data_IF_148460727117
#
_entry.id   IF_148460727117
#
_cell.length_a   1.000
_cell.length_b   1.000
_cell.length_c   1.000
_cell.angle_alpha   90.00
_cell.angle_beta   90.00
_cell.angle_gamma   90.00
#
_symmetry.space_group_name_H-M   'P 1'
#
loop_
_entity.id
_entity.type
_entity.pdbx_description
1 polymer ?
#
# COMPACT_ATOMS: atom_id res chain seq x y z
N UNK A 1 41.22 -20.63 -4.03
CA UNK A 1 39.69 -20.63 -3.71
C UNK A 1 39.22 -19.67 -4.53
N UNK A 2 38.80 -20.26 -5.69
CA UNK A 2 38.20 -19.25 -7.26
C UNK A 2 36.27 -18.65 -6.89
N UNK A 3 36.55 -17.57 -6.01
CA UNK A 3 35.28 -16.69 -6.21
C UNK A 3 34.39 -17.29 -7.60
N UNK A 4 33.55 -18.17 -7.40
CA UNK A 4 32.64 -17.93 -8.59
C UNK A 4 32.00 -16.84 -8.23
N UNK A 5 32.41 -16.27 -9.15
CA UNK A 5 31.08 -14.52 -9.80
C UNK A 5 29.99 -14.99 -10.20
N UNK A 6 28.76 -15.44 -9.46
CA UNK A 6 27.44 -15.25 -10.34
C UNK A 6 27.18 -14.22 -11.03
N UNK A 7 26.40 -14.76 -12.05
CA UNK A 7 26.20 -13.62 -13.33
C UNK A 7 24.90 -12.75 -12.35
N UNK A 8 24.54 -11.40 -12.37
CA UNK A 8 23.14 -11.03 -11.92
C UNK A 8 22.24 -11.16 -13.46
N UNK A 9 21.24 -12.16 -12.29
CA UNK A 9 20.10 -13.10 -13.94
C UNK A 9 19.19 -11.94 -14.09
N UNK A 10 18.15 -12.22 -14.85
CA UNK A 10 16.83 -11.12 -15.51
C UNK A 10 16.74 -9.99 -14.43
N UNK A 11 16.07 -9.15 -14.51
CA UNK A 11 15.36 -8.32 -13.70
C UNK A 11 14.20 -8.90 -13.27
N UNK A 12 13.75 -8.44 -11.75
CA UNK A 12 12.42 -9.02 -10.95
C UNK A 12 11.08 -8.72 -11.52
N UNK A 13 11.51 -8.11 -12.38
CA UNK A 13 10.10 -7.57 -13.49
C UNK A 13 9.88 -8.42 -14.26
N UNK A 14 11.10 -9.03 -15.09
CA UNK A 14 11.36 -10.00 -16.11
C UNK A 14 10.81 -11.47 -15.66
N UNK A 15 11.23 -11.51 -14.51
CA UNK A 15 11.05 -13.08 -13.83
C UNK A 15 8.97 -12.60 -13.48
N UNK A 16 8.47 -11.47 -13.41
CA UNK A 16 7.30 -11.44 -13.02
C UNK A 16 6.29 -11.62 -14.30
N UNK A 17 6.71 -11.00 -15.67
CA UNK A 17 6.59 -11.19 -16.91
C UNK A 17 6.48 -12.75 -16.74
N UNK A 18 7.81 -13.71 -16.79
CA UNK A 18 7.59 -14.73 -17.58
C UNK A 18 7.06 -15.26 -16.63
N UNK A 19 6.42 -15.29 -15.18
CA UNK A 19 5.10 -15.92 -14.35
C UNK A 19 3.60 -15.50 -14.58
N UNK A 20 3.95 -14.67 -15.67
CA UNK A 20 2.38 -14.04 -16.32
C UNK A 20 1.93 -13.19 -14.64
N UNK A 21 2.51 -12.48 -13.76
CA UNK A 21 1.79 -12.52 -12.43
C UNK A 21 2.14 -10.36 -12.64
N UNK A 22 3.15 -10.41 -12.99
CA UNK A 22 3.70 -8.75 -13.36
C UNK A 22 2.42 -7.94 -12.56
N UNK A 23 1.39 -7.45 -13.26
CA UNK A 23 0.49 -6.80 -13.13
C UNK A 23 -0.25 -6.73 -12.10
N UNK A 24 -0.58 -8.40 -11.50
CA UNK A 24 -1.20 -8.80 -10.48
C UNK A 24 -0.56 -8.15 -8.96
N UNK A 25 1.25 -8.62 -9.37
CA UNK A 25 1.67 -8.31 -8.18
C UNK A 25 2.05 -6.66 -8.36
N UNK A 26 1.88 -5.64 -9.08
CA UNK A 26 2.07 -4.50 -9.31
C UNK A 26 1.25 -3.47 -8.43
N UNK A 27 -0.12 -4.58 -9.01
CA UNK A 27 -1.46 -3.87 -7.81
C UNK A 27 -1.54 -3.93 -6.89
N UNK A 28 -0.64 -5.01 -6.27
CA UNK A 28 -0.69 -5.97 -4.70
C UNK A 28 -0.29 -4.65 -4.04
N UNK A 29 1.72 -4.27 -4.37
CA UNK A 29 2.43 -4.06 -4.61
C UNK A 29 1.99 -2.07 -4.01
N UNK A 30 1.29 -1.77 -4.83
CA UNK A 30 0.73 -0.15 -4.76
C UNK A 30 -0.38 -0.17 -3.54
N UNK A 31 -1.17 -1.40 -3.42
CA UNK A 31 -1.98 -1.32 -2.51
C UNK A 31 -1.35 -1.18 -1.01
N UNK A 32 0.19 -2.22 -0.85
CA UNK A 32 0.48 -2.22 0.21
C UNK A 32 1.45 -0.80 0.46
N UNK A 33 2.37 -0.46 -0.44
CA UNK A 33 2.76 0.90 -0.29
C UNK A 33 1.86 1.98 0.36
N UNK A 34 0.27 2.08 -0.37
CA UNK A 34 -0.13 3.04 0.72
C UNK A 34 -0.77 2.87 1.72
N UNK A 35 -1.12 1.20 2.05
CA UNK A 35 -1.66 0.85 3.51
C UNK A 35 -0.47 0.94 4.20
N UNK A 36 1.06 0.81 4.30
CA UNK A 36 1.76 1.41 5.04
C UNK A 36 2.30 2.69 5.27
N UNK A 37 1.89 3.70 4.35
CA UNK A 37 2.18 5.09 4.23
C UNK A 37 1.04 5.81 5.42
N UNK A 38 -0.37 5.19 4.82
CA UNK A 38 -1.43 5.74 5.98
C UNK A 38 -0.86 5.14 7.82
N UNK A 39 -0.37 3.90 7.60
CA UNK A 39 -0.06 3.33 8.85
C UNK A 39 1.30 4.30 9.93
N UNK A 40 2.39 4.80 8.85
CA UNK A 40 3.50 5.42 9.19
C UNK A 40 3.22 6.93 9.43
N UNK A 41 2.02 7.60 8.60
CA UNK A 41 1.37 8.79 8.82
C UNK A 41 0.47 8.96 10.10
N UNK A 42 -0.39 7.92 10.56
CA UNK A 42 -1.23 7.30 11.98
C UNK A 42 -0.12 7.53 13.00
N UNK A 43 0.87 6.39 12.96
CA UNK A 43 2.24 6.86 14.12
C UNK A 43 2.67 8.05 14.18
N UNK A 44 3.34 8.81 13.55
CA UNK A 44 3.75 10.70 12.94
C UNK A 44 2.85 10.89 13.73
N UNK A 45 1.46 11.01 14.20
CA UNK A 45 0.37 11.69 13.71
C UNK A 45 -0.11 11.23 15.57
N UNK A 46 0.51 10.09 16.03
CA UNK A 46 0.11 9.22 17.70
C UNK A 46 -1.29 9.20 17.24
N UNK A 47 -2.09 9.25 16.04
CA UNK A 47 -3.58 8.53 15.73
C UNK A 47 -3.74 7.17 16.21
N UNK A 48 -4.36 7.01 17.11
CA UNK A 48 -5.28 5.12 17.26
C UNK A 48 -5.90 5.35 16.11
N UNK A 49 -6.03 3.63 15.78
CA UNK A 49 -7.02 3.11 14.84
C UNK A 49 -8.53 3.76 15.50
N UNK A 50 -8.82 3.79 16.74
CA UNK A 50 -10.26 3.97 16.98
C UNK A 50 -10.40 6.05 16.42
N UNK A 51 -9.47 6.63 17.00
CA UNK A 51 -9.35 7.86 16.90
C UNK A 51 -9.84 8.73 15.21
N UNK A 52 -8.67 7.27 13.98
CA UNK A 52 -8.48 7.74 12.91
C UNK A 52 -10.00 7.34 12.14
N UNK A 53 -10.68 6.14 13.00
CA UNK A 53 -11.94 6.19 12.62
C UNK A 53 -13.08 7.24 13.01
N UNK A 54 -12.85 7.51 13.77
CA UNK A 54 -13.79 8.66 14.13
C UNK A 54 -13.72 9.99 13.44
N UNK A 55 -12.67 10.56 12.76
CA UNK A 55 -11.82 11.13 11.94
C UNK A 55 -12.39 10.76 10.94
N UNK A 56 -12.34 9.81 9.82
CA UNK A 56 -13.04 9.48 8.89
C UNK A 56 -14.61 9.37 8.79
N UNK A 57 -15.14 9.31 10.33
CA UNK A 57 -16.58 9.26 10.21
C UNK A 57 -16.78 7.39 9.92
N UNK A 58 -16.06 6.74 10.25
CA UNK A 58 -16.22 5.36 9.61
C UNK A 58 -16.06 3.95 10.54
N UNK A 59 -16.23 2.77 10.80
CA UNK A 59 -16.11 2.22 11.71
C UNK A 59 -15.07 1.31 11.69
N UNK A 60 -14.33 0.83 12.67
CA UNK A 60 -12.80 0.46 13.00
C UNK A 60 -12.56 -0.61 12.24
N UNK A 61 -13.42 -1.36 11.95
CA UNK A 61 -13.15 -2.86 10.96
C UNK A 61 -13.29 -2.06 9.58
N UNK A 62 -14.09 -0.91 9.12
CA UNK A 62 -13.80 -0.12 7.78
C UNK A 62 -12.41 0.02 7.57
N UNK A 63 -11.80 0.74 8.56
CA UNK A 63 -10.38 0.88 9.09
C UNK A 63 -9.37 -0.02 9.11
N UNK A 64 -9.96 -1.03 9.69
CA UNK A 64 -8.93 -2.38 9.40
C UNK A 64 -8.77 -2.88 8.25
N UNK A 65 -9.71 -2.81 7.19
CA UNK A 65 -9.95 -3.00 6.04
C UNK A 65 -9.20 -2.28 4.78
N UNK A 66 -8.97 -0.91 5.56
CA UNK A 66 -8.48 0.32 4.65
C UNK A 66 -6.82 0.03 4.69
N UNK A 67 -6.54 -0.65 6.29
CA UNK A 67 -4.95 -0.63 6.40
C UNK A 67 -4.50 -2.31 6.39
N UNK A 68 -5.37 -2.99 5.85
CA UNK A 68 -4.80 -4.49 5.39
C UNK A 68 -4.23 -4.50 4.10
N UNK A 69 -2.90 -4.65 4.02
CA UNK A 69 -1.98 -4.92 3.49
C UNK A 69 -2.50 -5.74 2.13
N UNK A 70 -3.27 -6.87 2.21
CA UNK A 70 -3.65 -7.57 1.27
C UNK A 70 -5.13 -7.75 0.27
N UNK A 71 -5.88 -6.69 1.40
CA UNK A 71 -7.24 -6.54 0.69
C UNK A 71 -6.93 -5.25 -0.15
N UNK A 72 -7.43 -5.84 -1.84
CA UNK A 72 -7.01 -5.34 -2.67
C UNK A 72 -8.17 -4.51 -3.11
N UNK A 73 -9.72 -4.68 -2.98
CA UNK A 73 -10.66 -4.30 -3.15
C UNK A 73 -11.10 -3.11 -1.85
N UNK A 74 -10.48 -1.75 -2.51
CA UNK A 74 -10.79 -0.88 -1.71
C UNK A 74 -10.90 0.57 -2.62
N UNK A 75 -12.42 1.11 -2.63
CA UNK A 75 -12.52 2.01 -3.11
C UNK A 75 -11.78 3.29 -3.15
N UNK A 76 -11.36 4.61 -4.03
CA UNK A 76 -10.17 5.31 -4.10
C UNK A 76 -11.33 6.14 -3.33
N UNK A 77 -12.02 6.61 -2.99
CA UNK A 77 -12.48 7.46 -2.52
C UNK A 77 -12.77 7.16 -0.53
N UNK A 78 -12.52 6.16 -0.51
CA UNK A 78 -12.00 5.77 1.12
C UNK A 78 -10.17 5.94 0.88
N UNK A 79 -9.66 5.97 0.31
CA UNK A 79 -8.43 6.20 0.44
C UNK A 79 -7.77 7.90 0.35
N UNK A 80 -8.69 8.43 -0.22
CA UNK A 80 -8.78 9.78 -0.28
C UNK A 80 -9.38 10.07 0.94
N UNK A 81 -10.52 9.77 1.47
CA UNK A 81 -11.03 10.26 2.93
C UNK A 81 -10.00 9.69 4.11
N UNK A 82 -9.09 8.71 3.99
CA UNK A 82 -8.42 8.53 5.07
C UNK A 82 -6.97 9.37 4.99
N UNK A 83 -6.36 9.43 3.50
CA UNK A 83 -5.58 11.10 3.52
C UNK A 83 -5.93 12.26 4.24
N UNK A 84 -7.26 12.39 4.12
CA UNK A 84 -8.05 13.49 4.18
C UNK A 84 -7.88 13.61 6.11
N UNK A 85 -8.21 12.39 6.39
CA UNK A 85 -8.13 12.57 7.96
C UNK A 85 -7.00 12.61 8.54
N UNK A 86 -5.80 12.59 8.00
CA UNK A 86 -4.73 12.16 8.44
C UNK A 86 -3.80 14.08 8.03
N UNK A 87 -4.72 14.93 7.61
CA UNK A 87 -4.41 15.79 6.76
C UNK A 87 -3.47 15.93 5.49
N UNK A 88 -3.37 15.24 4.56
CA UNK A 88 -2.54 14.93 3.67
C UNK A 88 -3.74 14.32 2.15
N UNK A 89 -3.00 14.30 1.01
CA UNK A 89 -3.52 14.30 0.22
C UNK A 89 -3.16 13.05 -0.81
N UNK A 90 -4.26 12.19 -1.37
CA UNK A 90 -3.32 11.27 -2.42
C UNK A 90 -3.35 11.62 -3.45
N UNK A 91 -2.39 11.36 -4.31
CA UNK A 91 -1.72 11.94 -5.77
C UNK A 91 -1.54 10.97 -6.57
N UNK A 92 -2.03 10.54 -7.47
CA UNK A 92 -2.46 9.61 -8.81
C UNK A 92 -1.94 10.42 -10.01
N UNK A 93 -1.39 9.25 -10.99
CA UNK A 93 -0.77 9.84 -11.99
C UNK A 93 -0.68 8.85 -12.85
N UNK A 94 -1.08 9.41 -14.30
CA UNK A 94 -0.86 7.77 -15.62
C UNK A 94 0.10 8.33 -16.26
N UNK A 95 1.13 7.06 -16.46
CA UNK A 95 2.45 7.07 -16.75
C UNK A 95 2.34 6.40 -18.00
#
# INVERSE_FOLDING_TARGET
>A
MVEERGRLGSSFENYLRQQGTLEETTAAAVKRVIAWQLKEAMATERLSKNAMARKMNTSRSQLDRILDPDNDRIQLATLIGAAEALGRRLRIELV
#
